data_IF_303068373414
#
_entry.id   IF_303068373414
#
_cell.length_a   1.000
_cell.length_b   1.000
_cell.length_c   1.000
_cell.angle_alpha   90.00
_cell.angle_beta   90.00
_cell.angle_gamma   90.00
#
_symmetry.space_group_name_H-M   'P 1'
#
loop_
_entity.id
_entity.type
_entity.pdbx_description
1 polymer ?
#
# COMPACT_ATOMS: atom_id res chain seq x y z
N UNK A 1 -26.83 7.95 -5.44
CA UNK A 1 -25.56 8.03 -4.64
C UNK A 1 -24.37 7.55 -5.45
N UNK A 2 -24.25 6.04 -5.91
CA UNK A 2 -23.05 5.45 -6.47
C UNK A 2 -22.24 6.35 -7.27
N UNK A 3 -23.15 7.24 -8.30
CA UNK A 3 -22.45 7.86 -9.56
C UNK A 3 -21.48 9.23 -8.80
N UNK A 4 -21.83 9.63 -7.81
CA UNK A 4 -21.57 11.08 -7.20
C UNK A 4 -20.49 11.05 -6.72
N UNK A 5 -20.12 9.63 -5.65
CA UNK A 5 -18.62 8.89 -5.21
C UNK A 5 -17.83 8.67 -6.09
N UNK A 6 -18.25 7.99 -6.96
CA UNK A 6 -17.07 7.66 -8.07
C UNK A 6 -16.41 9.21 -8.45
N UNK A 7 -17.23 10.02 -9.32
CA UNK A 7 -16.64 11.34 -9.75
C UNK A 7 -15.84 12.18 -8.76
N UNK A 8 -16.29 12.15 -7.18
CA UNK A 8 -15.32 12.78 -6.50
C UNK A 8 -13.73 11.95 -6.20
N UNK A 9 -13.86 10.63 -6.54
CA UNK A 9 -12.58 10.40 -6.44
C UNK A 9 -11.35 10.11 -7.44
N UNK A 10 -12.17 10.37 -8.75
CA UNK A 10 -11.57 10.83 -9.90
C UNK A 10 -10.49 12.43 -10.31
N UNK A 11 -11.58 13.65 -10.07
CA UNK A 11 -11.31 14.60 -9.31
C UNK A 11 -10.05 14.70 -8.64
N UNK A 12 -10.12 13.82 -7.19
CA UNK A 12 -9.32 14.00 -6.26
C UNK A 12 -7.89 13.47 -6.70
N UNK A 13 -7.86 12.67 -7.84
CA UNK A 13 -6.43 11.57 -8.22
C UNK A 13 -5.82 12.40 -9.48
N UNK A 14 -7.03 13.41 -10.00
CA UNK A 14 -6.90 14.69 -10.93
C UNK A 14 -6.03 15.28 -10.73
N UNK A 15 -6.85 16.18 -9.18
CA UNK A 15 -6.09 17.31 -8.76
C UNK A 15 -4.65 17.32 -8.39
N UNK A 16 -4.42 15.58 -7.49
CA UNK A 16 -2.86 15.40 -7.30
C UNK A 16 -1.57 15.08 -8.40
N UNK A 17 -2.36 14.86 -9.70
CA UNK A 17 -1.17 14.67 -11.01
C UNK A 17 -1.43 16.13 -11.48
N UNK A 18 -2.22 17.27 -11.79
CA UNK A 18 -1.60 18.33 -12.09
C UNK A 18 -1.78 19.31 -11.78
N UNK A 19 -1.53 19.22 -9.99
CA UNK A 19 -1.25 20.76 -9.08
C UNK A 19 -2.26 21.70 -9.45
N UNK A 20 -3.89 21.31 -9.55
CA UNK A 20 -4.43 22.36 -9.48
C UNK A 20 -5.31 22.49 -8.34
N UNK A 21 -5.28 23.70 -7.68
CA UNK A 21 -5.85 24.06 -6.55
C UNK A 21 -4.53 24.83 -5.81
N UNK A 22 -4.10 25.66 -6.04
CA UNK A 22 -2.75 26.56 -5.50
C UNK A 22 -3.12 27.41 -4.30
N UNK A 23 -2.47 27.27 -3.06
CA UNK A 23 -2.97 28.60 -2.31
C UNK A 23 -1.46 29.57 -1.43
N UNK A 24 -1.64 30.26 -1.14
CA UNK A 24 -0.41 31.07 -0.29
C UNK A 24 -0.88 30.45 0.81
N UNK A 25 0.41 30.27 1.87
CA UNK A 25 -0.38 30.63 3.51
C UNK A 25 0.71 31.63 3.79
N UNK A 26 0.14 32.50 4.92
CA UNK A 26 0.41 33.25 5.84
C UNK A 26 0.01 33.50 7.04
N UNK A 27 1.16 33.53 8.00
CA UNK A 27 1.51 33.59 9.39
C UNK A 27 0.48 34.88 9.64
N UNK A 28 -1.15 35.05 10.57
CA UNK A 28 -1.63 36.03 11.13
C UNK A 28 -1.23 36.39 12.77
N UNK A 29 -0.96 35.53 13.21
CA UNK A 29 -0.59 35.13 14.55
C UNK A 29 -0.73 34.12 15.43
N UNK A 30 -0.41 33.78 16.22
CA UNK A 30 -0.39 32.89 16.89
C UNK A 30 -1.54 31.47 16.80
N UNK A 31 -1.57 30.87 16.19
CA UNK A 31 -2.39 29.62 16.08
C UNK A 31 -3.16 30.03 14.50
N UNK A 32 -2.99 31.42 13.89
CA UNK A 32 -4.24 31.76 12.88
C UNK A 32 -2.98 31.91 11.61
N UNK A 33 -3.75 31.27 10.74
CA UNK A 33 -3.38 31.12 8.95
C UNK A 33 -4.15 31.90 8.58
N UNK A 34 -3.50 32.56 7.36
CA UNK A 34 -4.35 32.78 6.22
C UNK A 34 -4.22 32.40 4.75
N UNK A 35 -5.39 31.59 4.38
CA UNK A 35 -4.85 30.70 3.14
C UNK A 35 -5.86 31.87 2.24
N UNK A 36 -4.39 32.00 1.32
CA UNK A 36 -5.19 32.61 -0.07
C UNK A 36 -5.23 32.04 -0.97
N UNK A 37 -6.16 31.91 -2.21
CA UNK A 37 -5.86 30.69 -3.08
C UNK A 37 -5.73 31.39 -4.58
N UNK A 38 -4.67 31.58 -4.72
CA UNK A 38 -4.39 31.97 -6.41
C UNK A 38 -4.91 31.30 -7.52
N UNK A 39 -5.08 30.02 -7.37
CA UNK A 39 -6.06 28.91 -8.45
C UNK A 39 -7.04 27.84 -7.69
N UNK A 40 -8.04 28.18 -8.25
CA UNK A 40 -8.66 27.33 -7.18
C UNK A 40 -9.62 27.93 -6.72
N UNK A 41 -10.15 26.96 -5.47
CA UNK A 41 -10.87 27.24 -4.04
C UNK A 41 -11.09 26.17 -3.02
N UNK A 42 -11.48 26.77 -2.03
CA UNK A 42 -11.91 25.48 -0.81
C UNK A 42 -12.67 24.79 -1.69
N UNK A 43 -12.07 23.85 -1.70
CA UNK A 43 -12.95 22.06 -1.84
C UNK A 43 -12.66 20.66 -1.32
N UNK A 44 -13.18 20.28 -0.64
CA UNK A 44 -13.58 19.37 0.24
C UNK A 44 -13.40 17.68 -1.04
N UNK A 45 -13.51 17.87 -2.56
CA UNK A 45 -12.93 16.39 -3.15
C UNK A 45 -11.51 16.87 -3.65
N UNK A 46 -10.42 17.63 -3.67
CA UNK A 46 -9.44 18.02 -3.83
C UNK A 46 -8.58 18.61 -3.16
N UNK A 47 -7.30 18.10 -3.38
CA UNK A 47 -5.74 18.42 -2.81
C UNK A 47 -5.77 20.20 -3.37
N UNK A 48 -4.98 20.56 -2.14
CA UNK A 48 -4.78 22.28 -1.65
C UNK A 48 -3.08 21.86 -1.80
N UNK A 49 -2.39 22.53 -2.95
CA UNK A 49 -1.27 22.39 -3.07
C UNK A 49 -0.41 24.25 -2.46
N UNK A 50 -0.41 24.09 -0.95
CA UNK A 50 0.18 25.37 -0.06
C UNK A 50 1.72 25.45 0.02
N UNK A 51 1.91 26.96 -0.40
CA UNK A 51 2.85 27.86 -0.20
C UNK A 51 3.32 28.43 0.72
N UNK A 52 4.03 29.05 1.80
CA UNK A 52 4.45 29.16 2.28
C UNK A 52 5.43 30.82 2.06
N UNK A 53 5.05 31.83 2.48
CA UNK A 53 5.85 33.14 2.01
C UNK A 53 7.17 32.72 2.49
N UNK A 54 8.12 31.33 2.84
CA UNK A 54 9.59 31.36 3.31
C UNK A 54 9.94 30.09 1.76
N UNK A 55 8.59 30.08 1.14
CA UNK A 55 8.82 29.12 0.13
C UNK A 55 8.80 27.72 0.68
N UNK A 56 8.55 27.09 1.67
CA UNK A 56 7.97 25.64 2.28
C UNK A 56 6.56 25.05 1.63
N UNK A 57 6.66 24.29 0.85
CA UNK A 57 5.94 23.70 0.46
C UNK A 57 4.70 22.35 0.71
N UNK A 58 3.92 22.49 0.93
CA UNK A 58 2.54 21.27 1.49
C UNK A 58 1.46 21.06 0.72
N UNK A 59 0.75 19.97 1.00
CA UNK A 59 -0.21 19.11 0.60
C UNK A 59 -1.28 19.00 1.41
N UNK A 60 -3.07 19.39 1.09
CA UNK A 60 -3.78 19.00 1.90
C UNK A 60 -4.49 18.41 1.05
N UNK A 61 -4.84 17.09 1.94
CA UNK A 61 -5.87 16.06 1.56
C UNK A 61 -6.92 15.92 2.51
N UNK A 62 -8.43 15.87 1.73
CA UNK A 62 -9.06 15.36 3.13
C UNK A 62 -8.91 13.84 3.22
N UNK A 63 -9.67 14.23 4.45
CA UNK A 63 -8.98 12.58 5.34
C UNK A 63 -9.11 11.49 5.08
N UNK A 64 -10.61 11.45 4.16
CA UNK A 64 -10.87 10.01 3.85
C UNK A 64 -10.21 9.40 2.27
N UNK A 65 -9.63 10.71 2.12
CA UNK A 65 -8.66 10.43 0.49
C UNK A 65 -7.20 10.30 0.74
N UNK A 66 -6.83 10.60 2.19
CA UNK A 66 -5.50 10.02 2.50
C UNK A 66 -5.76 8.53 2.92
N UNK A 67 -7.00 8.37 3.46
CA UNK A 67 -7.06 6.42 4.17
C UNK A 67 -7.29 6.27 3.08
N UNK A 68 -8.12 6.39 2.02
CA UNK A 68 -8.22 5.31 0.59
C UNK A 68 -6.70 5.52 -0.25
N UNK A 69 -5.99 6.22 0.06
CA UNK A 69 -4.90 6.55 -1.02
C UNK A 69 -3.66 5.31 -0.10
N UNK A 70 -3.49 5.17 1.44
CA UNK A 70 -2.96 4.37 2.32
C UNK A 70 -3.73 2.98 1.88
N UNK A 71 -5.12 2.72 2.42
CA UNK A 71 -5.24 1.34 1.99
C UNK A 71 -5.04 0.98 0.66
N UNK A 72 -5.16 1.60 -0.39
CA UNK A 72 -5.04 1.02 -1.71
C UNK A 72 -2.85 0.50 -1.92
N UNK A 73 -2.43 1.69 -1.26
CA UNK A 73 -0.82 0.78 -0.89
C UNK A 73 -1.10 0.00 -0.44
N UNK A 74 -1.32 -0.26 0.66
CA UNK A 74 -1.52 -1.31 1.25
C UNK A 74 -1.79 -2.79 0.80
N UNK A 75 -2.86 -2.27 -0.23
CA UNK A 75 -3.49 -3.80 -0.72
C UNK A 75 -2.27 -3.66 -1.79
N UNK A 76 -1.89 -3.02 -3.13
CA UNK A 76 -1.30 -2.91 -3.76
C UNK A 76 0.11 -3.81 -3.17
N UNK A 77 0.93 -3.45 -2.11
CA UNK A 77 2.26 -3.90 -1.68
C UNK A 77 1.89 -5.84 -1.07
N UNK A 78 0.58 -5.77 -0.79
CA UNK A 78 0.06 -7.56 -0.02
C UNK A 78 -0.05 -7.92 -1.60
N UNK A 79 -0.79 -7.80 -2.82
CA UNK A 79 -0.91 -8.50 -3.55
C UNK A 79 0.36 -8.82 -4.33
N UNK A 80 1.32 -7.47 -4.28
CA UNK A 80 2.92 -8.06 -4.80
C UNK A 80 3.67 -8.56 -3.99
N UNK A 81 3.51 -8.74 -2.34
CA UNK A 81 3.97 -9.91 -1.80
C UNK A 81 3.51 -11.02 -2.00
N UNK A 82 2.30 -11.88 -2.16
CA UNK A 82 1.80 -12.80 -2.49
C UNK A 82 2.58 -13.25 -4.08
N UNK A 83 2.29 -12.26 -4.96
CA UNK A 83 3.04 -12.56 -6.23
C UNK A 83 3.98 -13.21 -6.33
N UNK A 84 5.13 -12.60 -5.56
CA UNK A 84 6.55 -12.96 -5.21
C UNK A 84 6.63 -13.94 -4.28
N UNK A 85 5.99 -15.02 -3.50
CA UNK A 85 5.85 -15.36 -2.28
C UNK A 85 5.62 -16.39 -3.34
N UNK A 86 4.37 -16.50 -4.03
CA UNK A 86 4.37 -17.63 -5.14
C UNK A 86 5.50 -18.16 -5.86
N UNK A 87 5.94 -16.96 -6.32
CA UNK A 87 7.56 -17.24 -7.24
C UNK A 87 7.99 -18.08 -6.68
N UNK A 88 8.77 -17.64 -5.16
CA UNK A 88 9.82 -17.99 -4.59
C UNK A 88 9.22 -19.08 -4.33
N UNK A 89 8.21 -20.25 -3.74
CA UNK A 89 7.74 -21.01 -3.28
C UNK A 89 7.42 -22.30 -4.62
N UNK A 90 7.39 -21.79 -5.83
CA UNK A 90 7.62 -22.56 -6.55
C UNK A 90 8.69 -22.90 -6.98
N UNK A 91 9.84 -22.21 -6.74
CA UNK A 91 11.17 -22.06 -7.23
C UNK A 91 11.61 -22.91 -5.93
N UNK A 92 10.85 -23.65 -4.81
CA UNK A 92 11.48 -24.47 -3.75
C UNK A 92 10.76 -25.82 -4.09
N UNK A 93 10.46 -26.00 -5.15
CA UNK A 93 9.43 -26.73 -5.70
C UNK A 93 8.32 -27.83 -4.52
N UNK A 94 7.05 -27.22 -4.59
CA UNK A 94 6.18 -27.95 -3.95
C UNK A 94 5.43 -29.15 -4.75
N UNK A 95 5.06 -30.18 -4.02
CA UNK A 95 4.33 -31.37 -4.35
C UNK A 95 2.84 -30.54 -5.10
N UNK A 96 2.35 -30.18 -4.43
CA UNK A 96 1.27 -28.82 -5.16
C UNK A 96 1.31 -27.61 -4.86
N UNK A 97 1.66 -26.61 -5.91
CA UNK A 97 1.60 -25.38 -5.73
C UNK A 97 0.54 -24.39 -5.04
N UNK A 98 -0.89 -24.87 -5.04
CA UNK A 98 -1.94 -24.05 -4.89
C UNK A 98 -2.20 -24.87 -3.36
N UNK A 99 -2.39 -26.20 -2.96
CA UNK A 99 -2.07 -26.22 -1.44
C UNK A 99 -0.76 -25.56 -0.79
N UNK A 100 0.16 -25.23 -1.05
CA UNK A 100 1.41 -25.03 -0.65
C UNK A 100 1.05 -23.42 -0.25
N UNK A 101 0.30 -22.92 -1.19
CA UNK A 101 -0.25 -21.53 -1.19
C UNK A 101 -0.99 -21.19 -0.20
N UNK A 102 -2.03 -21.88 -0.18
CA UNK A 102 -2.76 -22.05 0.52
C UNK A 102 -2.45 -22.12 2.14
N UNK A 103 -1.54 -23.00 2.18
CA UNK A 103 -0.70 -22.94 3.72
C UNK A 103 0.21 -21.68 4.05
N UNK A 104 0.53 -21.13 2.76
CA UNK A 104 1.62 -19.75 3.05
C UNK A 104 0.43 -18.07 3.31
N UNK A 105 -0.25 -18.64 2.66
CA UNK A 105 -1.47 -17.67 2.56
C UNK A 105 -1.84 -17.75 4.35
N UNK A 106 -2.21 -18.78 4.69
CA UNK A 106 -2.70 -19.00 6.58
C UNK A 106 -1.66 -18.51 7.36
N UNK A 107 -0.12 -18.95 6.78
CA UNK A 107 1.02 -18.32 7.53
C UNK A 107 0.97 -16.67 7.59
N UNK A 108 0.73 -15.75 6.31
CA UNK A 108 1.13 -14.69 6.05
C UNK A 108 -0.28 -13.84 6.83
N UNK A 109 -1.68 -14.27 7.27
CA UNK A 109 -2.55 -13.60 7.63
C UNK A 109 -2.02 -13.74 9.14
N UNK A 110 -1.77 -15.14 9.59
CA UNK A 110 -1.44 -15.17 10.85
C UNK A 110 -0.15 -14.30 11.35
N UNK A 111 1.04 -13.81 10.66
CA UNK A 111 1.88 -12.80 10.54
C UNK A 111 1.28 -11.34 10.87
N UNK A 112 0.26 -11.34 9.83
CA UNK A 112 -0.15 -9.81 9.85
C UNK A 112 -0.81 -9.22 10.79
N UNK A 113 -1.41 -10.38 11.93
CA UNK A 113 -2.34 -10.43 13.00
C UNK A 113 -1.44 -9.99 14.36
N UNK A 114 -0.40 -10.74 14.09
CA UNK A 114 0.88 -10.49 15.32
C UNK A 114 1.81 -9.43 15.18
N UNK A 115 2.28 -9.27 13.80
CA UNK A 115 3.32 -8.02 13.95
C UNK A 115 2.91 -6.85 13.07
N UNK A 116 2.04 -6.79 12.07
CA UNK A 116 1.20 -5.60 11.63
C UNK A 116 1.84 -5.16 10.44
N UNK A 117 3.07 -5.23 10.68
CA UNK A 117 3.93 -4.61 9.09
C UNK A 117 4.26 -5.43 7.94
N UNK A 118 3.83 -5.56 7.55
CA UNK A 118 4.25 -6.44 5.91
C UNK A 118 5.24 -5.93 5.57
N UNK A 119 5.68 -4.51 5.43
CA UNK A 119 6.75 -4.08 4.77
C UNK A 119 8.21 -4.55 4.80
N UNK A 120 8.25 -5.20 6.18
CA UNK A 120 9.29 -5.79 6.74
C UNK A 120 10.16 -7.55 6.16
N UNK A 121 9.16 -7.77 6.03
CA UNK A 121 9.24 -9.35 5.21
C UNK A 121 10.08 -9.81 4.50
N UNK A 122 11.13 -10.35 4.16
CA UNK A 122 11.88 -10.63 3.48
C UNK A 122 11.23 -11.68 2.70
N UNK A 123 10.50 -11.91 1.49
CA UNK A 123 9.54 -12.87 0.54
C UNK A 123 10.50 -14.24 1.15
N UNK A 124 11.60 -14.28 0.44
CA UNK A 124 12.60 -15.37 0.11
C UNK A 124 12.94 -16.20 1.16
N UNK A 125 12.58 -15.56 2.27
CA UNK A 125 13.28 -15.62 3.99
C UNK A 125 11.85 -16.56 4.48
N UNK A 126 10.91 -15.87 4.16
CA UNK A 126 9.30 -16.23 4.61
C UNK A 126 9.28 -17.80 3.66
N UNK A 127 9.36 -17.57 2.19
CA UNK A 127 9.34 -18.96 1.44
C UNK A 127 10.25 -20.02 1.90
N UNK A 128 11.14 -20.04 2.87
CA UNK A 128 12.02 -20.68 3.45
C UNK A 128 11.64 -21.53 4.58
N UNK A 129 11.35 -20.49 5.40
CA UNK A 129 10.68 -20.68 6.66
C UNK A 129 9.34 -21.23 6.55
N UNK A 130 8.65 -21.37 5.72
CA UNK A 130 7.30 -21.82 5.37
C UNK A 130 7.94 -23.59 4.47
N UNK A 131 8.72 -23.97 4.16
CA UNK A 131 9.11 -25.30 3.56
C UNK A 131 9.91 -26.01 5.17
N UNK A 132 10.72 -25.08 5.66
CA UNK A 132 11.25 -25.50 7.33
C UNK A 132 9.77 -26.00 7.86
N UNK A 133 8.76 -25.08 8.09
CA UNK A 133 7.58 -25.32 8.79
C UNK A 133 6.92 -26.36 8.59
N UNK A 134 6.48 -26.73 7.20
CA UNK A 134 5.75 -27.69 6.54
C UNK A 134 6.56 -28.24 5.24
N UNK A 135 7.71 -29.23 5.81
CA UNK A 135 8.33 -29.82 4.46
C UNK A 135 7.68 -30.94 4.01
N UNK A 136 6.95 -31.76 4.43
CA UNK A 136 5.46 -32.20 3.52
C UNK A 136 4.91 -31.75 2.40
N UNK A 137 5.44 -30.27 2.55
CA UNK A 137 4.43 -30.27 1.30
C UNK A 137 5.16 -29.33 -0.28
N UNK A 138 7.15 -29.76 0.23
CA UNK A 138 7.97 -29.89 -0.77
C UNK A 138 8.64 -31.22 -1.00
N UNK A 139 9.17 -31.37 -2.34
CA UNK A 139 9.89 -32.05 -2.79
C UNK A 139 11.07 -32.30 -1.91
N UNK A 140 11.27 -33.71 -1.28
CA UNK A 140 12.27 -34.10 -0.70
C UNK A 140 13.26 -34.64 -1.81
N UNK A 141 14.52 -34.40 -2.05
CA UNK A 141 15.25 -34.38 -3.48
C UNK A 141 16.07 -36.37 -2.64
N UNK A 142 16.22 -35.98 -1.29
CA UNK A 142 16.88 -37.38 -0.47
C UNK A 142 15.57 -39.03 -1.15
N UNK A 143 14.76 -38.56 -1.40
CA UNK A 143 13.10 -39.25 -1.71
C UNK A 143 13.37 -39.93 -3.00
N UNK A 144 13.97 -38.61 -4.02
CA UNK A 144 14.09 -39.27 -5.28
C UNK A 144 15.18 -40.03 -5.64
N UNK A 145 16.18 -40.06 -5.18
CA UNK A 145 17.50 -40.93 -5.81
C UNK A 145 17.86 -42.26 -4.85
N UNK A 146 17.03 -42.64 -4.42
CA UNK A 146 16.90 -43.87 -3.39
C UNK A 146 16.82 -44.68 -4.75
N UNK A 147 17.80 -45.18 -5.54
CA UNK A 147 17.91 -46.69 -6.60
C UNK A 147 17.94 -47.92 -5.41
#
# INVERSE_FOLDING_TARGET
MAKRAKSNKEKLVESLQNVSNVAYMAKLDEGRWLLEFVEGEFNENEAWFLKTTEGKEFVTLPQFALQNLLGHIQQHNEEKFLMLLRYEIRELMPIDLEDTMAVALHEFQSYKQSNGNIQDIDVKVFAKNIKLAHPNLFLQLDNVFQF
#
